data_IF_407434550266
#
_entry.id   IF_407434550266
#
_cell.length_a   1.000
_cell.length_b   1.000
_cell.length_c   1.000
_cell.angle_alpha   90.00
_cell.angle_beta   90.00
_cell.angle_gamma   90.00
#
_symmetry.space_group_name_H-M   'P 1'
#
loop_
_entity.id
_entity.type
_entity.pdbx_description
1 polymer ?
#
# COMPACT_ATOMS: atom_id res chain seq x y z
N UNK A 1 -16.98 -24.95 -9.76
CA UNK A 1 -15.49 -25.24 -8.99
C UNK A 1 -14.34 -24.19 -9.59
N UNK A 2 -14.08 -24.36 -10.77
CA UNK A 2 -13.40 -23.19 -11.61
C UNK A 2 -13.40 -21.97 -10.98
N UNK A 3 -14.55 -21.59 -11.40
CA UNK A 3 -15.22 -20.11 -11.60
C UNK A 3 -14.87 -19.82 -9.97
N UNK A 4 -15.42 -20.38 -8.97
CA UNK A 4 -15.64 -20.47 -7.91
C UNK A 4 -13.85 -19.26 -7.00
N UNK A 5 -13.02 -20.42 -7.25
CA UNK A 5 -11.65 -20.01 -7.48
C UNK A 5 -11.07 -18.97 -7.94
N UNK A 6 -11.47 -18.44 -8.81
CA UNK A 6 -11.23 -17.24 -9.99
C UNK A 6 -11.82 -16.09 -8.84
N UNK A 7 -12.45 -16.38 -8.33
CA UNK A 7 -13.01 -14.91 -7.53
C UNK A 7 -12.26 -14.85 -6.27
N UNK A 8 -11.45 -15.70 -5.76
CA UNK A 8 -10.85 -15.69 -4.21
C UNK A 8 -9.33 -15.57 -4.80
N UNK A 9 -9.03 -15.45 -6.42
CA UNK A 9 -8.00 -15.34 -6.49
C UNK A 9 -7.57 -14.10 -7.43
N UNK A 10 -7.23 -13.50 -7.27
CA UNK A 10 -7.10 -12.15 -8.22
C UNK A 10 -5.68 -12.19 -8.84
N UNK A 11 -6.36 -12.34 -10.27
CA UNK A 11 -5.47 -12.21 -11.72
C UNK A 11 -5.41 -11.63 -12.50
N UNK A 12 -3.97 -10.62 -11.65
CA UNK A 12 -4.41 -9.40 -12.56
C UNK A 12 -2.89 -8.98 -12.90
N UNK A 13 -2.93 -8.25 -14.20
CA UNK A 13 -1.67 -7.40 -14.51
C UNK A 13 -1.41 -6.33 -14.20
N UNK A 14 -0.90 -5.83 -12.87
CA UNK A 14 -1.36 -4.66 -12.18
C UNK A 14 -0.61 -3.10 -13.29
N UNK A 15 -1.07 -2.35 -13.18
CA UNK A 15 -0.05 -0.60 -13.96
C UNK A 15 0.31 0.04 -12.99
N UNK A 16 0.66 -0.37 -11.77
CA UNK A 16 1.81 -0.03 -11.27
C UNK A 16 3.15 0.73 -11.37
N UNK A 17 4.25 1.71 -11.52
CA UNK A 17 5.37 1.70 -11.63
C UNK A 17 6.00 2.30 -11.10
N UNK A 18 7.28 1.89 -10.68
CA UNK A 18 8.36 2.02 -9.75
C UNK A 18 8.72 3.64 -9.63
N UNK A 19 7.70 4.45 -10.33
CA UNK A 19 7.97 6.02 -10.37
C UNK A 19 6.78 6.58 -9.65
N UNK A 20 5.19 5.69 -9.43
CA UNK A 20 4.55 5.82 -8.37
C UNK A 20 4.87 5.35 -7.14
N UNK A 21 6.08 4.56 -6.73
CA UNK A 21 6.52 4.32 -5.45
C UNK A 21 7.31 5.58 -4.67
N UNK A 22 6.72 6.39 -3.88
CA UNK A 22 7.93 7.31 -3.24
C UNK A 22 8.87 6.34 -2.43
N UNK A 23 10.24 6.87 -2.67
CA UNK A 23 11.27 6.13 -1.82
C UNK A 23 11.84 5.32 -2.15
N UNK A 24 12.05 4.48 -0.74
CA UNK A 24 12.15 2.82 -1.28
C UNK A 24 13.33 2.54 -1.78
N UNK A 25 14.53 2.93 -2.04
CA UNK A 25 15.25 3.15 -2.85
C UNK A 25 16.04 1.68 -3.07
N UNK A 26 16.31 1.30 -1.61
CA UNK A 26 17.12 -0.09 -1.53
C UNK A 26 16.21 -1.01 -1.59
N UNK A 27 14.71 -1.09 -1.15
CA UNK A 27 13.77 -1.82 -1.24
C UNK A 27 13.35 -2.49 -2.89
N UNK A 28 13.54 -1.45 -3.25
CA UNK A 28 13.45 -1.59 -5.16
C UNK A 28 14.53 -2.14 -5.64
N UNK A 29 15.93 -1.63 -5.56
CA UNK A 29 17.05 -2.24 -5.82
C UNK A 29 17.05 -4.06 -5.23
N UNK A 30 16.95 -3.85 -4.15
CA UNK A 30 16.42 -5.55 -3.70
C UNK A 30 15.92 -6.33 -4.68
N UNK A 31 14.20 -6.15 -4.81
CA UNK A 31 13.56 -6.05 -5.90
C UNK A 31 13.95 -6.78 -7.21
N UNK A 32 14.99 -5.28 -7.90
CA UNK A 32 15.10 -5.23 -8.93
C UNK A 32 16.09 -6.57 -9.23
N UNK A 33 17.08 -6.60 -8.28
CA UNK A 33 18.00 -7.53 -8.50
C UNK A 33 17.41 -9.33 -8.35
N UNK A 34 16.48 -9.26 -7.28
CA UNK A 34 15.83 -10.60 -7.15
C UNK A 34 14.59 -10.83 -8.32
N UNK A 35 13.93 -10.88 -8.66
CA UNK A 35 12.78 -10.41 -9.42
C UNK A 35 13.26 -10.49 -11.43
N UNK A 36 13.55 -8.77 -11.01
CA UNK A 36 13.84 -8.37 -12.54
C UNK A 36 14.82 -8.86 -13.26
N UNK A 37 16.13 -8.97 -12.98
CA UNK A 37 17.43 -9.32 -13.37
C UNK A 37 17.34 -11.06 -13.97
N UNK A 38 16.54 -11.95 -12.99
CA UNK A 38 16.35 -13.18 -13.63
C UNK A 38 15.26 -13.06 -14.69
N UNK A 39 14.66 -12.62 -14.63
CA UNK A 39 13.45 -12.68 -15.81
C UNK A 39 13.60 -11.80 -17.23
N UNK A 40 14.77 -10.49 -16.97
CA UNK A 40 15.19 -9.92 -18.18
C UNK A 40 16.68 -10.87 -18.73
N UNK A 41 17.23 -11.01 -17.65
CA UNK A 41 18.64 -11.57 -18.53
C UNK A 41 18.94 -12.92 -17.73
N UNK A 42 18.48 -14.00 -18.13
CA UNK A 42 18.42 -15.50 -17.36
C UNK A 42 19.61 -16.09 -17.59
N UNK A 43 20.41 -15.44 -18.47
CA UNK A 43 22.02 -16.22 -18.69
C UNK A 43 22.90 -16.27 -18.01
N UNK A 44 22.64 -14.81 -16.83
CA UNK A 44 23.38 -14.66 -15.47
C UNK A 44 23.02 -15.30 -14.39
N UNK A 45 22.14 -16.35 -14.61
CA UNK A 45 21.41 -17.17 -13.15
C UNK A 45 21.83 -18.69 -13.89
N UNK A 46 23.39 -18.78 -13.87
CA UNK A 46 23.50 -20.10 -14.31
C UNK A 46 24.04 -20.82 -13.36
N UNK A 47 24.28 -22.21 -13.44
CA UNK A 47 25.05 -23.43 -12.64
C UNK A 47 24.80 -23.20 -11.03
N UNK A 48 25.35 -22.62 -10.25
CA UNK A 48 24.83 -22.40 -8.72
C UNK A 48 24.26 -21.15 -8.22
N UNK A 49 24.17 -19.75 -9.52
CA UNK A 49 23.59 -18.83 -9.51
C UNK A 49 21.79 -18.97 -9.78
N UNK A 50 21.14 -19.42 -8.55
CA UNK A 50 19.38 -19.72 -8.79
C UNK A 50 19.01 -18.62 -8.09
N UNK A 51 17.89 -17.85 -8.73
CA UNK A 51 16.55 -17.01 -8.52
C UNK A 51 16.80 -17.64 -7.07
N UNK A 52 16.45 -16.21 -6.42
CA UNK A 52 15.04 -16.04 -5.09
C UNK A 52 13.66 -16.70 -5.63
N UNK A 53 13.81 -17.83 -4.72
CA UNK A 53 11.88 -18.57 -4.73
C UNK A 53 10.88 -17.69 -3.72
N UNK A 54 11.83 -17.23 -2.60
CA UNK A 54 10.71 -16.31 -1.21
C UNK A 54 11.59 -15.29 -1.01
N UNK A 55 10.62 -14.19 -0.95
CA UNK A 55 11.15 -13.14 -0.89
C UNK A 55 9.85 -12.28 0.51
N UNK A 56 10.26 -12.49 1.19
CA UNK A 56 9.19 -11.83 2.52
C UNK A 56 9.27 -9.74 2.66
N UNK A 57 8.14 -9.00 2.61
CA UNK A 57 8.55 -7.83 2.04
C UNK A 57 7.72 -7.28 3.82
N UNK A 58 8.10 -7.05 5.01
CA UNK A 58 8.06 -6.89 6.47
C UNK A 58 8.28 -5.62 6.60
N UNK A 59 7.45 -4.64 7.45
CA UNK A 59 7.36 -3.48 8.22
C UNK A 59 6.62 -3.00 8.75
N UNK A 60 6.24 -1.88 8.90
CA UNK A 60 5.07 -0.99 10.22
C UNK A 60 3.76 -0.85 8.92
N UNK A 61 2.91 -1.29 9.20
CA UNK A 61 1.70 -0.96 8.86
C UNK A 61 1.36 0.51 7.47
N UNK A 62 0.89 0.28 6.53
CA UNK A 62 0.53 1.93 5.73
C UNK A 62 2.04 1.73 4.92
N UNK A 63 3.11 0.69 5.13
CA UNK A 63 4.23 1.83 4.18
C UNK A 63 4.36 1.36 2.58
N UNK A 64 3.45 0.49 2.11
CA UNK A 64 3.07 0.23 0.85
C UNK A 64 2.99 -1.04 0.35
N UNK A 65 3.71 -1.86 1.02
CA UNK A 65 4.77 -3.24 0.64
C UNK A 65 3.94 -3.44 -0.77
N UNK A 66 2.15 -4.01 -0.34
CA UNK A 66 1.17 -4.30 -1.64
C UNK A 66 0.92 -3.78 -2.88
N UNK A 67 1.99 -2.71 -2.46
CA UNK A 67 2.27 -1.40 -3.70
C UNK A 67 3.40 -1.28 -4.31
N UNK A 68 4.46 -1.63 -3.56
CA UNK A 68 5.42 -2.12 -4.01
C UNK A 68 5.76 -3.90 -4.87
N UNK A 69 4.58 -4.53 -4.22
CA UNK A 69 4.96 -5.78 -4.89
C UNK A 69 4.20 -5.86 -6.06
N UNK A 70 3.40 -5.11 -6.38
CA UNK A 70 2.45 -4.38 -7.42
C UNK A 70 3.49 -4.04 -8.24
N UNK A 71 4.31 -2.74 -8.15
CA UNK A 71 5.03 -2.35 -8.90
C UNK A 71 5.90 -3.20 -9.41
N UNK A 72 6.57 -3.86 -8.86
CA UNK A 72 7.75 -5.23 -9.22
C UNK A 72 6.81 -6.04 -10.26
N UNK A 73 5.85 -6.38 -10.25
CA UNK A 73 5.17 -7.38 -10.99
C UNK A 73 5.18 -6.60 -12.53
N UNK A 74 4.66 -5.16 -12.53
CA UNK A 74 4.51 -4.62 -13.19
C UNK A 74 5.80 -4.73 -14.22
N UNK A 75 7.11 -4.37 -13.64
CA UNK A 75 8.28 -4.20 -14.11
C UNK A 75 8.82 -5.25 -14.61
N UNK A 76 8.17 -6.13 -13.92
CA UNK A 76 8.71 -7.74 -14.78
C UNK A 76 7.78 -8.23 -15.38
N UNK A 77 6.81 -7.83 -15.79
CA UNK A 77 5.90 -8.15 -17.33
C UNK A 77 5.33 -9.92 -16.46
N UNK A 78 4.96 -9.94 -15.16
CA UNK A 78 4.61 -10.67 -14.73
C UNK A 78 3.48 -11.07 -14.37
N UNK A 79 2.59 -12.01 -14.29
CA UNK A 79 1.37 -12.33 -14.33
C UNK A 79 1.53 -11.97 -12.62
N UNK A 80 0.65 -11.50 -11.88
CA UNK A 80 0.37 -11.09 -10.46
C UNK A 80 -0.51 -12.04 -9.82
N UNK A 81 -0.71 -12.97 -9.14
CA UNK A 81 -1.75 -13.63 -8.02
C UNK A 81 -1.89 -13.20 -7.37
N UNK A 82 -2.54 -12.22 -6.52
CA UNK A 82 -2.81 -11.67 -5.40
C UNK A 82 -3.96 -12.70 -4.46
N UNK A 83 -3.28 -12.92 -3.27
CA UNK A 83 -4.28 -13.52 -2.14
C UNK A 83 -4.46 -13.10 -1.10
N UNK A 84 -5.36 -12.52 -0.25
CA UNK A 84 -5.40 -12.44 1.42
C UNK A 84 -5.03 -13.50 1.82
N UNK A 85 -4.63 -14.05 2.96
CA UNK A 85 -4.83 -14.67 3.73
C UNK A 85 -6.11 -15.11 4.88
N UNK A 86 -6.50 -13.81 5.12
CA UNK A 86 -7.94 -13.80 6.03
C UNK A 86 -8.99 -14.74 4.96
N UNK A 87 -8.08 -14.45 2.92
CA UNK A 87 -9.55 -15.31 2.26
C UNK A 87 -9.53 -16.09 1.94
N UNK A 88 -8.12 -16.67 2.39
CA UNK A 88 -8.19 -18.57 2.45
C UNK A 88 -8.33 -19.74 3.75
N UNK A 89 -8.23 -18.70 4.81
CA UNK A 89 -8.60 -19.15 6.37
C UNK A 89 -10.31 -18.96 6.35
N UNK A 90 -11.03 -18.29 5.88
CA UNK A 90 -12.55 -17.89 6.34
C UNK A 90 -13.28 -18.12 5.29
N UNK A 91 -13.44 -18.29 4.03
CA UNK A 91 -13.81 -18.64 2.75
C UNK A 91 -14.61 -20.31 2.70
N UNK A 92 -13.34 -20.63 2.65
CA UNK A 92 -13.26 -22.69 2.13
C UNK A 92 -12.96 -23.49 3.37
N UNK A 93 -13.57 -23.52 4.54
CA UNK A 93 -13.25 -24.63 5.62
C UNK A 93 -13.70 -26.07 5.17
N UNK A 94 -12.69 -26.51 4.88
CA UNK A 94 -12.47 -28.11 4.34
C UNK A 94 -11.88 -28.41 2.58
N UNK A 95 -11.75 -26.90 2.01
CA UNK A 95 -11.45 -26.81 0.47
C UNK A 95 -9.87 -26.11 0.38
N UNK A 96 -9.69 -25.38 1.23
CA UNK A 96 -8.52 -24.05 0.82
C UNK A 96 -6.75 -25.00 0.91
N UNK A 97 -6.96 -25.78 1.09
CA UNK A 97 -6.13 -26.75 0.81
C UNK A 97 -5.86 -27.21 -0.73
N UNK A 98 -6.75 -27.30 -1.12
CA UNK A 98 -7.00 -27.35 -3.17
C UNK A 98 -7.33 -25.65 -3.58
N UNK A 99 -7.43 -24.74 -2.77
CA UNK A 99 -6.94 -23.52 -3.40
C UNK A 99 -5.30 -23.25 -3.34
N UNK A 100 -4.84 -23.26 -2.64
CA UNK A 100 -3.43 -23.27 -2.44
C UNK A 100 -2.33 -23.99 -3.78
N UNK A 101 -3.22 -25.52 -3.78
CA UNK A 101 -2.60 -26.73 -4.75
C UNK A 101 -3.02 -25.69 -6.15
N UNK A 102 -4.30 -24.90 -6.68
CA UNK A 102 -4.62 -24.12 -7.80
C UNK A 102 -4.06 -23.12 -8.03
N UNK A 103 -3.48 -22.65 -6.73
CA UNK A 103 -3.00 -21.09 -7.20
C UNK A 103 -1.24 -21.53 -7.77
N UNK A 104 -0.98 -22.55 -6.64
CA UNK A 104 0.28 -22.63 -7.47
C UNK A 104 0.52 -23.22 -8.87
N UNK A 105 -0.61 -23.91 -9.29
CA UNK A 105 -0.43 -24.73 -10.59
C UNK A 105 -0.93 -23.60 -11.28
N UNK A 106 -1.79 -22.80 -11.08
CA UNK A 106 -2.31 -21.54 -12.35
C UNK A 106 -0.76 -20.43 -12.31
N UNK A 107 -0.27 -20.56 -11.02
CA UNK A 107 1.04 -19.63 -11.46
C UNK A 107 2.33 -20.19 -12.29
N UNK A 108 2.18 -21.52 -12.19
CA UNK A 108 3.49 -22.86 -13.07
C UNK A 108 2.72 -22.18 -14.47
N UNK A 109 1.47 -22.35 -14.73
CA UNK A 109 0.89 -22.35 -16.02
C UNK A 109 1.24 -21.06 -16.71
N UNK A 110 1.45 -20.27 -16.28
CA UNK A 110 1.54 -18.80 -16.65
C UNK A 110 3.50 -18.99 -16.77
N UNK A 111 3.81 -17.82 -17.79
CA UNK A 111 5.41 -17.59 -18.36
C UNK A 111 6.05 -17.07 -16.71
N UNK A 112 5.75 -16.22 -16.34
CA UNK A 112 6.53 -15.35 -15.26
C UNK A 112 5.35 -15.16 -14.41
N UNK A 113 5.47 -15.73 -12.88
CA UNK A 113 4.05 -15.26 -12.61
C UNK A 113 4.75 -14.88 -10.92
N UNK A 114 4.45 -14.21 -10.18
CA UNK A 114 4.56 -13.61 -8.94
C UNK A 114 3.08 -14.01 -7.54
N UNK A 115 3.16 -14.71 -7.12
CA UNK A 115 2.22 -15.08 -5.80
C UNK A 115 2.41 -14.07 -5.07
N UNK A 116 1.66 -13.30 -4.64
CA UNK A 116 1.77 -12.41 -3.82
C UNK A 116 0.62 -12.41 -2.29
N UNK A 117 1.24 -12.75 -1.39
CA UNK A 117 0.35 -13.50 0.05
C UNK A 117 0.43 -12.17 0.89
N UNK A 118 -0.66 -11.62 1.10
CA UNK A 118 -0.56 -10.06 1.96
C UNK A 118 -0.89 -11.03 3.06
N UNK A 119 -0.79 -9.85 4.54
CA UNK A 119 -0.62 -11.04 6.00
C UNK A 119 -0.70 -12.15 6.31
N UNK A 120 0.71 -12.56 5.67
CA UNK A 120 1.13 -14.05 5.53
C UNK A 120 0.97 -14.39 6.93
N UNK A 121 1.63 -13.91 8.40
CA UNK A 121 1.58 -13.96 9.86
C UNK A 121 -0.04 -14.39 9.89
N UNK A 122 -1.06 -14.09 9.77
CA UNK A 122 -2.54 -14.39 9.41
C UNK A 122 -2.55 -16.07 9.25
N UNK A 123 -1.74 -16.66 8.31
CA UNK A 123 -1.71 -18.29 7.85
C UNK A 123 -0.55 -19.08 8.46
N UNK A 124 0.33 -18.09 8.90
CA UNK A 124 1.53 -18.93 9.46
C UNK A 124 2.07 -18.54 10.99
N UNK A 125 0.63 -18.30 11.78
CA UNK A 125 0.96 -18.03 13.02
C UNK A 125 1.59 -19.04 14.10
N UNK A 126 2.87 -18.81 14.38
CA UNK A 126 3.07 -19.80 15.84
C UNK A 126 2.28 -19.48 17.00
N UNK A 127 1.09 -19.55 17.23
CA UNK A 127 0.06 -19.15 19.08
C UNK A 127 0.62 -20.60 19.51
N UNK A 128 1.73 -20.27 20.27
CA UNK A 128 1.73 -20.56 21.53
C UNK A 128 0.91 -21.08 22.58
N UNK A 129 -0.18 -21.56 22.61
CA UNK A 129 -1.32 -22.05 23.33
C UNK A 129 -2.85 -22.65 22.76
N UNK A 130 -2.90 -23.52 22.23
CA UNK A 130 -4.34 -24.16 22.62
C UNK A 130 -4.90 -23.38 21.78
N UNK A 131 -5.18 -24.28 20.31
CA UNK A 131 -6.11 -23.89 19.62
C UNK A 131 -5.81 -23.70 17.80
N UNK A 132 -4.77 -23.76 17.30
CA UNK A 132 -4.67 -23.67 16.08
C UNK A 132 -5.50 -25.07 15.38
N UNK A 133 -6.30 -24.54 14.40
CA UNK A 133 -7.33 -25.22 13.68
C UNK A 133 -6.91 -26.48 12.86
N UNK A 134 -7.13 -27.70 12.78
CA UNK A 134 -6.48 -28.25 12.19
C UNK A 134 -6.47 -27.77 10.64
N UNK A 135 -7.76 -27.16 10.06
CA UNK A 135 -7.86 -26.12 9.06
C UNK A 135 -6.47 -25.66 8.78
N UNK A 136 -6.32 -24.82 9.35
CA UNK A 136 -5.13 -24.14 8.88
C UNK A 136 -3.73 -24.71 9.14
N UNK A 137 -3.61 -25.46 9.99
CA UNK A 137 -2.14 -26.83 9.82
C UNK A 137 -1.94 -26.77 8.43
N UNK A 138 -3.35 -27.63 8.29
CA UNK A 138 -3.34 -28.21 6.86
C UNK A 138 -2.86 -27.31 5.82
N UNK A 139 -3.61 -26.33 5.66
CA UNK A 139 -3.07 -24.56 4.68
C UNK A 139 -1.84 -24.67 4.67
N UNK A 140 -1.09 -24.83 6.01
CA UNK A 140 0.60 -24.09 6.48
C UNK A 140 1.31 -25.25 5.48
N UNK A 141 0.72 -26.77 5.83
CA UNK A 141 1.58 -27.98 5.48
C UNK A 141 1.49 -27.53 3.79
N UNK A 142 0.46 -27.53 3.51
CA UNK A 142 0.17 -27.61 1.96
C UNK A 142 1.20 -26.22 1.05
N UNK A 143 0.86 -25.05 1.42
CA UNK A 143 1.96 -24.47 1.07
C UNK A 143 3.29 -24.42 1.66
N UNK A 144 3.76 -25.03 2.54
CA UNK A 144 5.33 -25.58 2.12
C UNK A 144 5.80 -26.44 1.51
N UNK A 145 4.72 -27.64 1.20
CA UNK A 145 4.66 -28.41 0.26
C UNK A 145 5.15 -27.71 -1.35
N UNK A 146 4.52 -26.78 -1.34
CA UNK A 146 4.27 -26.21 -2.77
C UNK A 146 4.86 -25.32 -3.11
N UNK A 147 5.99 -24.55 -1.65
CA UNK A 147 7.16 -23.56 -1.81
C UNK A 147 8.33 -24.47 -2.10
N UNK A 148 8.45 -25.54 -1.57
CA UNK A 148 9.39 -26.55 -1.91
C UNK A 148 9.78 -27.13 -3.51
N UNK A 149 8.50 -27.03 -4.68
CA UNK A 149 8.12 -27.37 -5.40
C UNK A 149 9.14 -25.92 -6.48
N UNK A 150 8.41 -25.22 -6.09
CA UNK A 150 9.10 -23.44 -6.99
C UNK A 150 10.42 -23.85 -7.31
N UNK A 151 10.46 -23.63 -8.51
CA UNK A 151 12.33 -23.72 -9.24
C UNK A 151 12.64 -24.77 -9.37
N UNK A 152 11.50 -26.00 -9.26
CA UNK A 152 11.89 -27.35 -9.98
C UNK A 152 11.29 -28.13 -10.99
N UNK A 153 10.54 -27.18 -11.83
CA UNK A 153 9.93 -27.18 -13.02
C UNK A 153 10.18 -25.98 -13.77
N UNK A 154 9.72 -26.17 -14.88
CA UNK A 154 10.46 -24.82 -16.20
C UNK A 154 9.66 -23.55 -15.77
N UNK A 155 8.75 -23.60 -14.73
CA UNK A 155 7.60 -22.14 -14.43
C UNK A 155 8.70 -21.43 -13.47
N UNK A 156 8.99 -19.72 -14.15
CA UNK A 156 9.03 -18.83 -13.38
C UNK A 156 8.50 -18.48 -12.09
N UNK A 157 8.27 -19.04 -11.18
CA UNK A 157 7.61 -18.54 -9.98
C UNK A 157 8.23 -17.81 -9.08
N UNK A 158 7.76 -16.93 -8.44
CA UNK A 158 8.30 -15.82 -7.19
C UNK A 158 7.06 -16.29 -6.16
N UNK A 159 7.15 -16.24 -4.81
CA UNK A 159 6.45 -15.71 -3.43
C UNK A 159 7.15 -14.70 -3.16
N UNK A 160 6.37 -13.84 -3.32
CA UNK A 160 5.97 -12.77 -2.28
C UNK A 160 5.08 -12.64 -0.70
N UNK A 161 5.59 -12.81 0.23
CA UNK A 161 4.67 -12.50 1.28
C UNK A 161 4.69 -11.23 1.87
N UNK A 162 4.03 -10.74 2.40
CA UNK A 162 4.03 -9.20 3.21
C UNK A 162 3.19 -9.88 4.54
N UNK A 163 4.02 -8.56 5.79
CA UNK A 163 3.43 -9.22 6.85
C UNK A 163 3.70 -8.06 7.28
N UNK A 164 3.37 -6.88 9.16
CA UNK A 164 3.11 -6.39 9.45
C UNK A 164 3.76 -6.91 10.75
N UNK A 165 4.01 -8.15 11.16
CA UNK A 165 4.64 -8.80 12.10
C UNK A 165 5.45 -10.00 12.34
N UNK A 166 6.26 -9.55 11.48
CA UNK A 166 7.51 -10.73 11.37
C UNK A 166 8.00 -11.51 12.20
N UNK A 167 7.78 -11.16 13.60
CA UNK A 167 8.02 -12.01 14.67
C UNK A 167 6.71 -13.02 15.07
N UNK A 168 5.91 -13.06 14.26
CA UNK A 168 4.72 -13.76 14.65
C UNK A 168 5.04 -15.59 13.69
N UNK A 169 5.98 -15.11 12.61
CA UNK A 169 5.97 -16.08 11.66
C UNK A 169 6.58 -17.43 12.10
N UNK A 170 6.12 -18.85 12.38
CA UNK A 170 6.44 -19.75 12.23
C UNK A 170 8.00 -20.10 11.77
N UNK A 171 9.01 -20.29 12.58
CA UNK A 171 10.29 -20.69 11.67
C UNK A 171 10.49 -21.39 10.20
N UNK A 172 9.48 -22.33 9.92
CA UNK A 172 9.82 -23.09 9.04
C UNK A 172 9.08 -22.21 7.71
N UNK A 173 7.87 -21.64 7.70
CA UNK A 173 7.59 -20.77 6.81
C UNK A 173 8.57 -19.95 6.65
N UNK A 174 9.34 -18.69 8.20
CA UNK A 174 10.43 -17.65 7.67
C UNK A 174 11.34 -18.38 6.66
N UNK A 175 11.72 -19.57 7.03
CA UNK A 175 13.37 -20.44 5.99
C UNK A 175 12.19 -20.06 4.55
N UNK A 176 11.23 -20.76 4.39
CA UNK A 176 11.42 -20.31 2.84
C UNK A 176 11.28 -19.18 2.23
N UNK A 177 11.19 -17.82 2.55
CA UNK A 177 11.56 -16.88 2.55
C UNK A 177 12.90 -16.23 2.94
N UNK A 178 13.76 -16.69 1.35
CA UNK A 178 15.21 -16.92 1.66
C UNK A 178 15.87 -15.45 1.69
N UNK A 179 15.17 -13.95 0.89
CA UNK A 179 15.30 -13.13 1.42
C UNK A 179 13.67 -11.94 2.12
N UNK A 180 14.60 -11.53 2.87
CA UNK A 180 13.76 -10.63 4.04
C UNK A 180 13.83 -9.38 3.44
N UNK A 181 13.05 -8.34 3.28
CA UNK A 181 13.52 -7.20 2.82
C UNK A 181 12.06 -6.25 3.98
N UNK A 182 13.00 -5.60 4.66
CA UNK A 182 12.45 -4.45 5.72
C UNK A 182 11.96 -3.44 4.76
N UNK A 183 10.81 -2.64 4.93
CA UNK A 183 10.00 -1.51 4.35
C UNK A 183 9.60 -0.70 5.42
N UNK A 184 10.77 0.44 5.93
CA UNK A 184 10.57 1.27 6.58
C UNK A 184 9.53 2.38 6.54
N UNK A 185 9.28 3.20 7.13
CA UNK A 185 8.58 4.32 7.11
C UNK A 185 9.29 5.64 6.02
N UNK A 186 8.38 6.37 5.49
CA UNK A 186 8.93 7.14 4.42
C UNK A 186 9.88 7.85 5.04
N UNK A 187 11.08 8.62 4.54
CA UNK A 187 11.77 9.51 5.08
C UNK A 187 11.15 10.77 4.30
N UNK A 188 11.93 12.42 4.75
CA UNK A 188 11.40 13.32 4.33
C UNK A 188 11.00 13.19 2.99
N UNK A 189 11.74 12.73 2.31
CA UNK A 189 11.85 12.99 0.68
C UNK A 189 10.46 11.93 0.16
N UNK A 190 10.69 11.10 0.80
CA UNK A 190 9.71 9.98 0.04
C UNK A 190 8.19 10.56 0.80
N UNK A 191 8.16 11.31 1.91
CA UNK A 191 6.47 12.02 2.53
C UNK A 191 6.17 13.40 1.34
N UNK A 192 7.99 13.75 0.87
CA UNK A 192 7.03 15.19 -0.05
C UNK A 192 6.97 14.53 -1.22
N UNK A 193 6.93 13.22 -1.34
CA UNK A 193 6.63 13.30 -3.10
C UNK A 193 5.45 12.23 -3.12
N UNK A 194 5.22 11.84 -1.65
CA UNK A 194 3.92 11.53 -1.41
C UNK A 194 3.02 12.40 -1.25
N UNK A 195 3.20 14.40 -1.06
CA UNK A 195 2.30 14.92 -1.16
C UNK A 195 1.66 15.15 -2.12
N UNK A 196 2.78 15.39 -2.88
CA UNK A 196 2.89 15.65 -4.57
C UNK A 196 1.65 14.76 -5.15
N UNK A 197 2.11 13.34 -5.21
CA UNK A 197 1.48 12.38 -5.86
C UNK A 197 -0.14 12.30 -5.34
N UNK A 198 -0.15 12.76 -4.48
CA UNK A 198 -2.19 12.20 -3.73
C UNK A 198 -2.56 13.92 -3.59
N UNK A 199 -1.67 14.58 -3.72
CA UNK A 199 -2.12 16.61 -3.90
C UNK A 199 -2.90 16.76 -5.90
N UNK A 200 -2.00 15.67 -6.42
CA UNK A 200 -1.93 15.87 -7.51
C UNK A 200 -2.76 16.64 -8.71
N UNK A 201 -3.65 16.85 -9.15
CA UNK A 201 -3.87 18.18 -9.95
C UNK A 201 -4.85 18.76 -9.42
N UNK A 202 -5.60 18.64 -8.18
CA UNK A 202 -6.33 19.30 -7.21
C UNK A 202 -5.85 20.81 -6.86
N UNK A 203 -6.64 21.76 -7.41
CA UNK A 203 -6.80 23.04 -6.92
C UNK A 203 -6.35 23.44 -5.84
N UNK A 204 -4.86 24.31 -5.51
CA UNK A 204 -4.31 24.68 -4.86
C UNK A 204 -3.02 25.80 -4.61
N UNK A 205 -3.12 26.50 -3.40
CA UNK A 205 -1.76 27.49 -3.51
C UNK A 205 -0.80 27.23 -2.61
N UNK A 206 -0.44 25.75 -2.52
CA UNK A 206 0.65 25.56 -1.68
C UNK A 206 2.06 25.63 -2.43
N UNK A 207 2.96 26.42 -1.64
CA UNK A 207 4.35 26.51 -2.39
C UNK A 207 4.91 25.25 -2.29
N UNK A 208 5.85 24.92 -2.33
CA UNK A 208 7.14 23.98 -2.42
C UNK A 208 7.86 24.43 -0.83
N UNK A 209 7.87 25.05 -0.65
CA UNK A 209 8.11 25.72 0.89
C UNK A 209 6.97 24.83 1.93
N UNK A 210 5.93 24.75 1.55
CA UNK A 210 4.65 24.38 2.35
C UNK A 210 4.85 22.76 2.30
N UNK A 211 4.85 22.30 1.01
CA UNK A 211 5.22 20.67 1.18
C UNK A 211 6.27 20.34 1.83
N UNK A 212 7.22 21.23 1.84
CA UNK A 212 8.30 20.79 2.73
C UNK A 212 8.19 21.01 4.00
N UNK A 213 6.91 21.97 4.67
CA UNK A 213 7.07 22.27 6.33
C UNK A 213 5.95 20.77 6.48
N UNK A 214 5.05 20.51 5.43
CA UNK A 214 4.22 19.36 5.33
C UNK A 214 4.92 18.08 6.18
N UNK A 215 5.50 17.54 5.01
CA UNK A 215 6.67 16.70 5.25
C UNK A 215 7.59 16.34 6.46
N UNK A 216 7.74 17.41 7.04
CA UNK A 216 8.43 17.86 8.29
C UNK A 216 7.36 17.82 9.70
N UNK A 217 6.10 17.75 9.60
CA UNK A 217 5.20 17.89 10.50
C UNK A 217 4.81 16.06 10.53
N UNK A 218 5.01 15.85 9.21
CA UNK A 218 4.43 14.35 9.32
C UNK A 218 6.03 13.51 9.56
N UNK A 219 6.74 13.85 10.36
CA UNK A 219 7.68 12.65 11.07
C UNK A 219 6.94 11.52 11.51
N UNK A 220 7.61 10.28 11.37
CA UNK A 220 7.11 8.87 11.83
C UNK A 220 5.27 8.49 11.13
N UNK A 221 5.17 9.39 10.24
CA UNK A 221 3.37 9.04 9.58
C UNK A 221 4.32 8.02 8.65
N UNK A 222 3.43 6.61 8.69
CA UNK A 222 2.93 6.08 7.20
C UNK A 222 2.47 6.78 6.48
N UNK A 223 2.70 6.00 4.86
CA UNK A 223 2.27 6.40 3.36
C UNK A 223 0.87 6.86 3.81
N UNK A 224 0.24 5.81 4.38
CA UNK A 224 -1.13 5.37 4.42
C UNK A 224 -1.91 6.55 5.69
N UNK A 225 -1.16 6.90 6.55
CA UNK A 225 -1.39 8.11 7.22
C UNK A 225 -1.38 9.38 6.60
N UNK A 226 -0.14 9.52 5.60
CA UNK A 226 -0.13 10.56 5.03
C UNK A 226 -1.55 11.22 3.80
N UNK A 227 -1.64 9.91 3.61
CA UNK A 227 -2.59 10.08 2.43
C UNK A 227 -4.05 10.12 2.77
N UNK A 228 -4.21 9.86 4.47
CA UNK A 228 -5.19 10.06 4.90
C UNK A 228 -5.73 11.53 5.14
N UNK A 229 -4.71 11.66 5.97
CA UNK A 229 -4.50 13.29 5.95
C UNK A 229 -4.30 14.27 4.78
N UNK A 230 -3.73 14.06 3.89
CA UNK A 230 -4.24 14.84 2.43
C UNK A 230 -5.92 14.30 2.37
N UNK A 231 -6.29 13.61 2.38
CA UNK A 231 -7.62 13.73 1.85
C UNK A 231 -8.75 14.18 2.82
N UNK A 232 -8.31 14.15 4.00
CA UNK A 232 -9.29 14.98 4.71
C UNK A 232 -8.50 16.57 4.76
N UNK A 233 -7.42 17.37 4.53
CA UNK A 233 -7.25 18.68 3.88
C UNK A 233 -8.17 19.42 2.68
N UNK A 234 -8.16 17.88 1.78
CA UNK A 234 -8.62 18.25 -0.13
C UNK A 234 -9.84 18.26 0.70
N UNK A 235 -10.73 18.36 1.65
CA UNK A 235 -12.19 17.97 1.96
C UNK A 235 -12.21 19.28 3.00
N UNK A 236 -11.48 19.92 3.31
CA UNK A 236 -12.23 21.25 3.64
C UNK A 236 -12.51 22.42 3.57
N UNK A 237 -12.17 23.10 2.27
CA UNK A 237 -12.81 23.42 1.15
C UNK A 237 -13.82 23.24 1.08
N UNK A 238 -14.81 22.12 1.22
CA UNK A 238 -15.97 21.04 0.52
C UNK A 238 -16.63 21.37 1.94
N UNK A 239 -16.36 21.08 3.29
CA UNK A 239 -17.00 21.42 4.56
C UNK A 239 -17.08 23.10 4.86
N UNK A 240 -16.22 23.83 4.62
CA UNK A 240 -16.42 25.41 4.18
C UNK A 240 -17.59 25.55 3.68
N UNK A 241 -17.84 25.19 2.58
CA UNK A 241 -18.88 25.36 1.50
C UNK A 241 -20.60 24.65 2.00
N UNK A 242 -20.48 23.66 2.61
CA UNK A 242 -21.48 22.73 3.11
C UNK A 242 -21.74 23.71 4.41
N UNK A 243 -21.03 23.95 5.19
CA UNK A 243 -21.53 24.67 6.70
C UNK A 243 -21.69 26.35 6.45
N UNK A 244 -21.37 26.86 5.40
CA UNK A 244 -21.40 28.49 4.89
C UNK A 244 -23.08 28.87 5.21
N UNK A 245 -23.22 29.98 5.86
CA UNK A 245 -24.43 30.70 6.32
C UNK A 245 -24.35 31.89 4.95
N UNK A 246 -23.24 31.99 4.52
CA UNK A 246 -23.11 33.26 3.62
C UNK A 246 -21.90 33.09 2.45
N UNK A 247 -22.15 33.52 0.95
CA UNK A 247 -21.52 33.61 0.05
C UNK A 247 -21.34 35.05 -0.44
N UNK A 248 -20.05 35.45 -0.89
CA UNK A 248 -19.76 36.45 -2.07
C UNK A 248 -19.63 35.96 -3.27
N UNK A 249 -19.62 37.02 -4.44
CA UNK A 249 -19.07 36.81 -5.57
C UNK A 249 -17.68 36.61 -5.54
N UNK A 250 -16.64 35.81 -6.54
CA UNK A 250 -15.70 35.87 -7.05
C UNK A 250 -15.58 36.79 -8.00
N UNK A 251 -14.11 37.99 -7.11
CA UNK A 251 -14.19 39.21 -8.23
C UNK A 251 -13.35 39.05 -9.16
N UNK A 252 -13.62 39.40 -10.51
CA UNK A 252 -12.85 39.54 -12.01
C UNK A 252 -13.55 38.24 -12.81
N UNK A 253 -14.33 37.62 -12.69
CA UNK A 253 -14.86 36.89 -13.09
C UNK A 253 -15.76 36.83 -14.27
N UNK A 254 -15.67 36.49 -15.17
CA UNK A 254 -17.08 36.74 -16.30
C UNK A 254 -18.36 36.47 -16.28
N UNK A 255 -18.31 35.13 -14.97
CA UNK A 255 -19.49 34.37 -14.95
C UNK A 255 -19.86 35.08 -13.51
N UNK A 256 -21.02 35.03 -13.16
CA UNK A 256 -21.60 34.85 -11.77
C UNK A 256 -21.38 34.22 -10.96
N UNK A 257 -19.52 34.10 -9.93
CA UNK A 257 -19.55 32.73 -9.17
C UNK A 257 -19.47 33.22 -7.96
N UNK A 258 -20.28 32.02 -7.14
CA UNK A 258 -20.15 32.50 -5.15
C UNK A 258 -19.32 31.42 -4.80
N UNK A 259 -18.86 31.85 -3.87
CA UNK A 259 -17.92 30.88 -2.70
C UNK A 259 -18.31 31.92 -1.24
N UNK A 260 -17.79 30.89 -0.46
CA UNK A 260 -18.05 30.86 1.03
C UNK A 260 -17.72 32.09 1.35
N UNK A 261 -18.26 32.91 2.53
CA UNK A 261 -17.68 33.88 3.21
C UNK A 261 -17.93 34.15 5.08
N UNK A 262 -17.34 34.81 5.56
CA UNK A 262 -17.74 34.99 6.75
C UNK A 262 -18.89 35.89 7.06
N UNK A 263 -20.00 35.61 7.93
CA UNK A 263 -20.86 36.58 7.99
C UNK A 263 -20.55 38.16 8.60
N UNK A 264 -19.26 37.94 8.78
CA UNK A 264 -18.21 39.70 8.80
C UNK A 264 -18.09 40.30 7.88
N UNK A 265 -17.91 39.48 6.72
CA UNK A 265 -17.08 39.48 5.32
C UNK A 265 -17.50 41.56 5.06
N UNK A 266 -16.50 42.05 5.17
CA UNK A 266 -17.45 43.55 4.30
C UNK A 266 -17.69 43.37 2.64
N UNK A 267 -17.77 42.65 2.08
CA UNK A 267 -17.91 42.73 0.88
C UNK A 267 -19.44 42.89 0.36
N UNK A 268 -19.89 43.60 -0.43
CA UNK A 268 -21.08 44.45 -0.97
C UNK A 268 -21.97 43.08 -1.69
N UNK A 269 -21.46 42.52 -2.16
CA UNK A 269 -21.70 40.93 -2.91
C UNK A 269 -22.36 40.30 -2.02
N UNK A 270 -22.05 40.18 -0.52
CA UNK A 270 -22.38 39.38 0.24
C UNK A 270 -23.62 38.49 0.15
N UNK A 271 -24.20 37.68 0.40
CA UNK A 271 -25.82 37.56 0.56
C UNK A 271 -25.88 35.82 1.60
N UNK A 272 -26.91 36.22 2.23
CA UNK A 272 -26.86 35.34 3.37
C UNK A 272 -28.28 34.34 2.38
N UNK A 273 -27.43 32.75 2.68
CA UNK A 273 -27.76 31.55 1.98
C UNK A 273 -27.21 30.60 2.15
N UNK A 274 -28.04 29.02 1.73
CA UNK A 274 -26.79 28.16 2.17
C UNK A 274 -26.84 27.56 1.28
N UNK A 275 -25.49 26.47 1.04
CA UNK A 275 -25.24 25.98 -0.54
C UNK A 275 -25.93 25.01 -1.29
N UNK A 276 -27.44 25.12 -0.49
CA UNK A 276 -28.79 24.65 -1.50
C UNK A 276 -29.39 25.01 -2.24
N UNK A 277 -28.81 26.81 -1.90
CA UNK A 277 -29.33 27.76 -2.65
C UNK A 277 -28.72 28.19 -3.72
N UNK A 278 -27.50 27.71 -3.90
CA UNK A 278 -26.94 28.28 -5.10
C UNK A 278 -26.99 27.21 -6.09
N UNK A 279 -27.11 27.82 -7.59
CA UNK A 279 -26.89 26.80 -8.07
C UNK A 279 -25.37 26.36 -8.63
N UNK A 280 -25.20 24.78 -9.13
CA UNK A 280 -24.20 24.35 -9.02
C UNK A 280 -23.31 24.70 -9.76
N UNK A 281 -23.87 25.50 -11.20
CA UNK A 281 -22.68 25.78 -12.18
C UNK A 281 -22.16 27.60 -11.51
N UNK A 282 -23.28 28.01 -10.73
CA UNK A 282 -22.56 29.18 -10.12
C UNK A 282 -21.68 28.93 -9.15
N UNK A 283 -21.17 27.83 -8.23
CA UNK A 283 -20.40 27.82 -7.07
C UNK A 283 -18.75 27.03 -7.76
N UNK A 284 -18.00 28.58 -6.89
CA UNK A 284 -16.99 28.48 -7.07
C UNK A 284 -16.00 27.89 -5.26
N UNK A 285 -15.54 27.08 -5.44
CA UNK A 285 -15.01 26.12 -4.14
C UNK A 285 -14.27 26.59 -3.74
N UNK A 286 -13.75 27.27 -2.21
CA UNK A 286 -11.84 27.79 -2.28
C UNK A 286 -11.22 26.69 -2.75
N UNK A 287 -9.76 27.18 -2.99
CA UNK A 287 -9.04 26.28 -3.48
C UNK A 287 -8.38 25.49 -1.88
N UNK A 288 -7.67 24.77 -2.06
CA UNK A 288 -6.60 24.14 -1.00
C UNK A 288 -5.90 24.95 -0.54
N UNK A 289 -5.75 25.51 0.66
CA UNK A 289 -4.27 26.06 1.23
C UNK A 289 -3.93 25.38 2.42
N UNK A 290 -2.93 25.85 3.09
CA UNK A 290 -2.39 25.65 4.32
C UNK A 290 -2.83 25.22 5.35
N UNK A 291 -3.93 26.51 5.45
CA UNK A 291 -4.43 26.53 6.85
C UNK A 291 -5.24 24.83 6.89
N UNK A 292 -5.84 24.56 5.52
CA UNK A 292 -6.72 23.08 5.19
C UNK A 292 -5.58 22.10 6.00
N UNK A 293 -4.60 22.28 5.70
CA UNK A 293 -3.90 21.13 6.49
C UNK A 293 -3.11 21.25 8.08
N UNK A 294 -3.22 22.02 8.12
CA UNK A 294 -2.96 22.63 9.34
C UNK A 294 -4.25 22.47 10.33
N UNK A 295 -5.36 22.15 9.97
CA UNK A 295 -6.83 22.16 10.53
C UNK A 295 -6.72 20.86 10.26
N UNK A 296 -6.30 20.06 9.46
CA UNK A 296 -6.15 18.29 9.79
C UNK A 296 -5.37 17.36 10.46
N UNK A 297 -4.22 18.28 10.65
CA UNK A 297 -3.14 17.62 11.14
C UNK A 297 -3.48 18.06 12.94
N UNK A 298 -4.21 19.02 13.29
CA UNK A 298 -4.41 19.19 14.81
C UNK A 298 -5.14 17.37 15.40
N UNK A 299 -5.96 17.69 14.07
CA UNK A 299 -6.79 16.11 14.49
C UNK A 299 -6.36 14.71 14.10
N UNK A 300 -5.17 14.90 13.74
CA UNK A 300 -4.67 13.34 12.96
C UNK A 300 -3.21 13.03 13.94
N UNK A 301 -3.30 11.75 14.09
CA UNK A 301 -1.78 11.02 14.82
C UNK A 301 -1.49 10.06 14.17
N UNK A 302 0.09 9.74 13.98
CA UNK A 302 0.33 8.77 13.64
C UNK A 302 0.26 7.23 14.10
N UNK A 303 -0.40 6.65 12.82
CA UNK A 303 -0.65 4.88 13.20
C UNK A 303 0.02 4.14 14.07
N UNK A 304 1.24 4.45 13.79
CA UNK A 304 2.62 3.60 14.02
C UNK A 304 3.23 4.07 15.29
N UNK A 305 3.15 3.23 16.54
CA UNK A 305 3.60 3.97 17.43
C UNK A 305 5.54 3.56 17.70
N UNK A 306 6.18 4.12 18.86
CA UNK A 306 7.96 3.70 18.76
C UNK A 306 8.11 2.36 19.25
N UNK A 307 6.55 2.04 20.18
CA UNK A 307 7.48 0.04 20.65
C UNK A 307 7.19 -0.63 19.28
N UNK A 308 6.65 0.01 18.38
CA UNK A 308 6.16 -0.91 17.14
C UNK A 308 7.50 -1.06 16.53
N UNK A 309 8.12 0.14 16.23
CA UNK A 309 9.15 0.45 15.10
C UNK A 309 10.56 -0.17 15.86
N UNK A 310 10.59 0.10 16.92
CA UNK A 310 11.61 -1.07 17.51
C UNK A 310 11.63 -2.74 17.50
N UNK A 311 10.35 -3.07 17.54
CA UNK A 311 10.04 -4.50 17.33
C UNK A 311 10.70 -4.83 16.33
N UNK A 312 9.81 -3.77 14.88
CA UNK A 312 10.94 -4.16 13.63
C UNK A 312 12.57 -4.05 13.28
N UNK A 313 12.97 -3.18 14.48
CA UNK A 313 14.45 -2.93 14.10
C UNK A 313 15.05 -4.22 15.18
N UNK A 314 14.11 -4.90 15.73
CA UNK A 314 14.98 -5.87 16.60
C UNK A 314 14.94 -7.12 15.67
N UNK A 315 13.70 -7.35 14.67
CA UNK A 315 13.83 -8.16 14.28
C UNK A 315 14.80 -8.26 12.81
N UNK A 316 14.77 -6.97 12.42
CA UNK A 316 15.68 -7.18 11.53
C UNK A 316 16.83 -7.33 11.52
N UNK A 317 17.56 -6.83 13.18
CA UNK A 317 19.13 -7.20 13.53
C UNK A 317 19.25 -8.70 13.45
N UNK A 318 18.25 -9.15 13.73
CA UNK A 318 18.13 -10.84 13.81
C UNK A 318 18.24 -11.78 13.00
N UNK A 319 17.29 -11.14 11.90
CA UNK A 319 16.51 -12.25 10.56
C UNK A 319 17.10 -11.26 9.08
N UNK A 320 16.61 -10.37 9.17
CA UNK A 320 16.33 -9.14 8.80
C UNK A 320 17.80 -8.75 7.79
N UNK A 321 17.57 -8.35 6.01
CA UNK A 321 18.36 -7.76 5.35
C UNK A 321 17.70 -6.32 4.96
N UNK A 322 18.68 -5.46 5.41
CA UNK A 322 18.44 -3.85 5.26
C UNK A 322 18.19 -3.65 3.92
N UNK A 323 17.17 -3.29 3.31
CA UNK A 323 16.42 -2.88 2.16
C UNK A 323 16.70 -1.54 1.63
#
# INVERSE_FOLDING_TARGET
>A
MKQAMEGAILSEKPNVKWDDVAGLAQAKAALQEAVILPVKFPQLFTGKRKPWKGILLYGPPGTGKSYLAKACATEADSTFFSVSSSSLVSKWLGDSEKLVKALFEMARAAKNAIIFIDEIDSLCTSRDGGGESEASRRIKTEFLVQMQGVGKDEGNVLVLGATNCPWDLDPAIRRRFERRIYIPLPEMEARKRLFELHIGDTPHSLSRKDIRSLAEWTENYSGADIQVLIRDALLQPIRRCSNATHFKRVPNTAEVLWTPCSPGDSDSSKKECSLMDIDPKELAPPIVTMFDFEASFATMKPSVGPEDLKKQEEFTSQFGMEG
#
